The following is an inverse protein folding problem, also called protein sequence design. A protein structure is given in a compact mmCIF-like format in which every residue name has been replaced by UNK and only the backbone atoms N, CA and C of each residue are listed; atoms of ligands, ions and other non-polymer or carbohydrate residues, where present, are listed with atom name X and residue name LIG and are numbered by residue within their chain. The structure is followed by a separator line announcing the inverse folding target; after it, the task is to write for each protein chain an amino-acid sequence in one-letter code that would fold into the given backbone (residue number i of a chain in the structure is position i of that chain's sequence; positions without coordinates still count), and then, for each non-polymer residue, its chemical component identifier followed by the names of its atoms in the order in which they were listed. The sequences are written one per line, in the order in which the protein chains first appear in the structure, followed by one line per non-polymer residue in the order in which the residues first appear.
data_IF_856026630339
#
_entry.id   IF_856026630339
#
_cell.length_a   1.000
_cell.length_b   1.000
_cell.length_c   1.000
_cell.angle_alpha   90.00
_cell.angle_beta   90.00
_cell.angle_gamma   90.00
#
_symmetry.space_group_name_H-M   'P 1'
#
loop_
_entity.id
_entity.type
_entity.pdbx_description
1 polymer ?
#
# COMPACT_ATOMS: atom_id res chain seq x y z
N UNK A 1 -1.41 4.03 -3.64
CA UNK A 1 -1.56 5.01 -4.20
C UNK A 1 -0.80 5.80 -3.14
N UNK A 2 -0.75 7.16 -3.79
CA UNK A 2 -0.19 8.57 -2.88
C UNK A 2 1.38 8.73 -3.42
N UNK A 3 1.78 7.77 -4.13
CA UNK A 3 3.31 7.75 -4.58
C UNK A 3 3.54 9.36 -5.50
N UNK A 4 2.57 9.75 -6.17
CA UNK A 4 2.38 10.85 -7.02
C UNK A 4 2.49 12.02 -6.32
N UNK A 5 1.61 11.74 -5.17
CA UNK A 5 1.28 12.92 -4.38
C UNK A 5 2.36 13.36 -3.67
N UNK A 6 3.37 12.38 -3.06
CA UNK A 6 4.71 13.09 -3.11
C UNK A 6 6.09 12.98 -3.81
N UNK A 7 5.83 12.71 -5.08
CA UNK A 7 7.08 12.79 -6.16
C UNK A 7 7.40 14.01 -6.48
N UNK A 8 7.26 15.57 -5.85
CA UNK A 8 7.41 16.81 -6.19
C UNK A 8 7.84 16.78 -4.84
N UNK A 9 8.51 18.52 -4.72
CA UNK A 9 9.12 18.79 -3.07
C UNK A 9 7.93 19.43 -2.70
N UNK A 10 7.16 19.47 -3.09
CA UNK A 10 5.83 19.68 -2.40
C UNK A 10 4.31 19.04 -2.20
N UNK A 11 4.61 18.62 -0.70
CA UNK A 11 3.90 17.89 -0.27
C UNK A 11 2.33 17.75 0.01
N UNK A 12 1.37 17.29 0.06
CA UNK A 12 0.04 17.67 0.48
C UNK A 12 0.62 18.02 1.80
N UNK A 13 -0.74 18.81 2.40
CA UNK A 13 -1.37 19.07 3.35
C UNK A 13 -1.70 17.17 4.04
N UNK A 14 -1.31 16.73 5.36
CA UNK A 14 -1.97 15.75 5.88
C UNK A 14 -3.43 15.74 6.06
N UNK A 15 -4.15 16.36 6.64
CA UNK A 15 -5.39 16.81 6.75
C UNK A 15 -5.75 16.61 5.52
N UNK A 16 -5.35 16.89 4.09
CA UNK A 16 -6.23 17.23 2.77
C UNK A 16 -5.61 15.41 2.63
N UNK A 17 -4.77 15.06 2.02
CA UNK A 17 -4.87 13.64 1.83
C UNK A 17 -5.17 12.57 3.01
N UNK A 18 -5.57 12.82 4.28
CA UNK A 18 -6.07 11.76 5.09
C UNK A 18 -7.71 11.76 4.43
N UNK A 19 -8.27 13.10 4.47
CA UNK A 19 -9.44 13.14 4.23
C UNK A 19 -9.77 12.94 2.48
N UNK A 20 -8.94 13.00 1.31
CA UNK A 20 -9.00 12.40 0.56
C UNK A 20 -8.73 10.58 0.88
N UNK A 21 -8.15 10.13 1.14
CA UNK A 21 -8.07 8.66 1.01
C UNK A 21 -9.41 8.01 2.04
N UNK A 22 -9.74 9.18 3.04
CA UNK A 22 -11.11 8.71 3.67
C UNK A 22 -12.19 8.89 2.76
N UNK A 23 -12.38 9.56 1.63
CA UNK A 23 -13.45 9.37 0.93
C UNK A 23 -13.49 8.27 -0.20
N UNK A 24 -11.94 7.57 -0.36
CA UNK A 24 -12.11 6.86 -1.19
C UNK A 24 -12.31 5.59 -0.72
N UNK A 25 -11.91 5.59 0.56
CA UNK A 25 -12.39 4.37 1.53
C UNK A 25 -13.90 4.25 1.95
N UNK A 26 -14.28 5.46 2.20
CA UNK A 26 -16.00 5.54 1.99
C UNK A 26 -16.67 5.15 0.69
N UNK A 27 -16.25 5.70 -0.59
CA UNK A 27 -16.97 5.24 -1.53
C UNK A 27 -16.23 3.60 -2.35
N UNK A 28 -15.44 3.00 -1.84
CA UNK A 28 -15.38 1.61 -1.41
C UNK A 28 -15.99 0.57 -0.89
N UNK A 29 -16.53 1.60 0.55
CA UNK A 29 -17.47 0.78 1.43
C UNK A 29 -18.86 0.57 1.23
N UNK A 30 -19.45 2.05 0.33
CA UNK A 30 -20.87 1.98 -0.35
C UNK A 30 -21.09 1.07 -1.48
N UNK A 31 -19.99 1.33 -2.17
CA UNK A 31 -19.80 -0.10 -3.47
C UNK A 31 -19.68 -1.53 -3.08
N UNK A 32 -19.11 -2.18 -2.16
CA UNK A 32 -18.74 -2.93 -1.74
C UNK A 32 -18.86 -3.85 -0.51
N UNK A 33 -19.68 -3.17 0.47
CA UNK A 33 -20.12 -3.17 1.45
C UNK A 33 -18.73 -3.69 2.94
N UNK A 34 -19.09 -5.06 3.45
CA UNK A 34 -17.87 -4.72 4.73
C UNK A 34 -17.09 -5.45 3.90
N UNK A 35 -16.39 -5.52 2.80
CA UNK A 35 -15.01 -5.95 2.74
C UNK A 35 -13.90 -5.76 3.73
N UNK A 36 -12.67 -6.36 3.20
CA UNK A 36 -11.31 -6.45 3.59
C UNK A 36 -10.79 -5.16 2.55
N UNK A 37 -10.22 -3.94 3.54
CA UNK A 37 -9.44 -3.29 2.59
C UNK A 37 -8.34 -3.13 3.04
N UNK A 38 -7.34 -3.14 2.23
CA UNK A 38 -5.99 -3.39 2.44
C UNK A 38 -5.14 -1.99 1.81
N UNK A 39 -4.54 -1.21 2.16
CA UNK A 39 -4.32 -0.10 1.87
C UNK A 39 -2.54 -0.45 2.06
N UNK A 40 -1.62 -0.19 0.82
CA UNK A 40 -0.38 -0.36 0.99
C UNK A 40 0.36 0.56 0.23
N UNK A 41 1.18 0.99 1.20
CA UNK A 41 2.97 1.99 1.02
C UNK A 41 3.15 1.85 -0.37
N UNK A 42 3.51 2.40 -1.20
CA UNK A 42 4.39 2.47 -2.24
C UNK A 42 5.66 1.49 -1.80
N UNK A 43 6.40 1.02 -2.90
CA UNK A 43 7.40 0.51 -2.57
C UNK A 43 8.97 1.53 -2.23
N UNK A 44 8.54 2.49 -3.10
CA UNK A 44 9.48 3.84 -2.68
C UNK A 44 8.80 4.87 -1.63
N UNK A 45 8.62 4.29 -1.19
CA UNK A 45 7.88 5.29 0.34
C UNK A 45 8.40 6.37 0.77
N UNK A 46 7.84 7.24 0.70
CA UNK A 46 8.85 8.33 1.89
C UNK A 46 7.73 8.49 3.21
N UNK A 47 8.72 8.52 4.40
CA UNK A 47 8.49 8.03 5.48
C UNK A 47 7.10 8.53 5.78
N UNK A 48 6.95 10.11 5.49
CA UNK A 48 5.60 10.85 5.21
C UNK A 48 4.48 10.06 5.29
N UNK A 49 4.52 9.95 4.07
CA UNK A 49 3.05 9.42 3.24
C UNK A 49 2.43 7.43 4.75
N UNK A 50 4.05 7.18 4.83
CA UNK A 50 3.39 6.11 5.49
C UNK A 50 2.78 6.84 6.99
N UNK A 51 3.21 7.42 7.55
CA UNK A 51 2.66 8.23 8.57
C UNK A 51 1.22 8.69 8.36
N UNK A 52 0.99 9.24 7.52
CA UNK A 52 -0.63 9.95 6.92
C UNK A 52 -1.13 8.70 7.09
N UNK A 53 -1.19 7.82 6.27
CA UNK A 53 -1.65 6.01 6.35
C UNK A 53 -1.74 5.89 7.79
N UNK A 54 -0.71 5.79 7.82
CA UNK A 54 -1.10 4.84 10.09
C UNK A 54 -2.22 6.20 10.66
N UNK A 55 -2.06 7.32 10.22
CA UNK A 55 -3.20 8.56 11.27
C UNK A 55 -4.61 8.07 10.81
N UNK A 56 -4.27 8.32 9.62
CA UNK A 56 -5.92 7.93 8.40
C UNK A 56 -6.65 6.21 9.26
N UNK A 57 -5.57 5.28 9.29
CA UNK A 57 -6.38 4.31 9.50
C UNK A 57 -6.88 4.55 11.28
N UNK A 58 -5.95 5.04 12.04
CA UNK A 58 -6.37 5.43 13.18
C UNK A 58 -7.57 5.96 13.88
N UNK A 59 -7.94 6.95 12.80
CA UNK A 59 -8.76 7.89 12.72
C UNK A 59 -10.17 7.26 12.63
N UNK A 60 -10.02 6.28 11.41
CA UNK A 60 -11.36 5.51 10.47
C UNK A 60 -11.87 4.60 11.44
N UNK A 61 -11.02 4.24 12.45
CA UNK A 61 -11.68 3.04 13.56
C UNK A 61 -12.86 2.03 12.95
N UNK A 62 -12.03 1.61 11.65
CA UNK A 62 -12.86 1.05 10.74
C UNK A 62 -11.83 -1.10 11.13
N UNK A 63 -12.15 -2.07 12.09
CA UNK A 63 -11.50 -2.86 12.59
C UNK A 63 -11.09 -3.54 11.25
N UNK A 64 -11.92 -3.19 9.23
CA UNK A 64 -11.57 -3.91 7.90
C UNK A 64 -10.80 -3.69 7.69
N UNK A 65 -10.47 -1.85 7.98
CA UNK A 65 -9.44 -1.26 6.79
C UNK A 65 -7.74 -1.39 7.61
N UNK A 66 -6.87 -2.07 6.50
CA UNK A 66 -5.45 -2.36 6.76
C UNK A 66 -4.41 -2.02 6.74
N UNK A 67 -3.15 -1.74 6.53
CA UNK A 67 -2.21 -1.02 5.93
C UNK A 67 -1.50 -1.80 5.68
N UNK A 68 -0.14 -2.70 4.90
CA UNK A 68 0.90 -2.95 4.72
C UNK A 68 2.18 -2.09 3.89
N UNK A 69 3.03 -2.38 5.20
CA UNK A 69 3.89 -1.25 4.81
C UNK A 69 4.73 -2.14 4.24
N UNK A 70 5.49 -1.88 2.74
CA UNK A 70 6.34 -2.47 1.86
C UNK A 70 7.54 -2.09 2.49
N UNK A 71 8.66 -2.99 2.99
CA UNK A 71 9.75 -2.66 3.71
C UNK A 71 10.68 -1.79 2.52
N UNK A 72 11.47 -1.09 3.34
CA UNK A 72 12.47 -0.04 2.99
C UNK A 72 13.82 -1.09 1.86
N UNK A 73 14.16 -0.53 1.22
CA UNK A 73 14.71 -1.18 0.04
C UNK A 73 14.48 -2.46 -0.25
N UNK A 74 13.20 -2.52 -0.20
CA UNK A 74 12.65 -4.03 -1.38
C UNK A 74 12.78 -4.08 -2.54
N UNK A 75 12.91 -2.96 -3.51
CA UNK A 75 13.24 -3.13 -4.88
C UNK A 75 14.83 -2.30 -4.65
N UNK A 76 15.79 -3.30 -5.40
CA UNK A 76 16.77 -3.20 -6.09
C UNK A 76 16.93 -1.68 -6.88
N UNK A 77 17.36 -0.55 -6.50
CA UNK A 77 17.68 0.53 -7.56
C UNK A 77 18.42 0.37 -8.65
N UNK A 78 19.36 -0.80 -9.17
CA UNK A 78 20.07 -1.48 -10.03
C UNK A 78 19.73 -2.70 -11.06
N UNK A 79 18.59 -3.53 -10.39
CA UNK A 79 17.71 -4.73 -10.47
C UNK A 79 16.71 -4.40 -10.55
N UNK A 80 15.95 -4.02 -10.28
CA UNK A 80 14.11 -4.16 -9.80
C UNK A 80 13.95 -3.01 -10.35
N UNK A 81 14.26 -1.95 -10.55
CA UNK A 81 13.31 -0.51 -11.45
C UNK A 81 13.68 -0.98 -12.93
N UNK A 82 12.70 -0.47 -13.80
CA UNK A 82 12.57 0.13 -15.11
C UNK A 82 12.42 1.22 -15.38
N UNK A 83 11.73 1.67 -16.44
CA UNK A 83 11.57 2.95 -16.81
C UNK A 83 11.04 3.84 -15.85
N UNK A 84 11.81 4.89 -15.83
CA UNK A 84 11.37 6.30 -14.59
C UNK A 84 11.16 5.47 -13.27
N UNK A 85 11.60 4.68 -12.83
CA UNK A 85 12.11 3.98 -11.61
C UNK A 85 10.68 3.51 -11.31
N UNK A 86 9.79 3.48 -12.17
CA UNK A 86 8.88 2.38 -11.86
C UNK A 86 9.59 0.88 -11.45
N UNK A 87 9.17 -0.05 -10.62
CA UNK A 87 9.50 -1.60 -10.41
C UNK A 87 9.19 -2.04 -11.70
N UNK A 88 10.01 -2.68 -12.29
CA UNK A 88 10.06 -3.83 -13.48
C UNK A 88 9.84 -5.22 -12.70
N UNK A 89 9.73 -5.93 -13.74
CA UNK A 89 9.07 -7.64 -12.78
C UNK A 89 9.87 -8.11 -12.10
N UNK A 90 11.34 -7.79 -11.68
CA UNK A 90 11.76 -8.74 -10.39
C UNK A 90 10.58 -7.34 -9.12
N UNK A 91 11.29 -6.48 -9.72
CA UNK A 91 10.59 -5.98 -8.36
C UNK A 91 9.15 -5.40 -7.79
N UNK A 92 8.36 -5.93 -8.98
CA UNK A 92 6.85 -6.26 -8.92
C UNK A 92 6.55 -7.67 -8.13
N UNK A 93 7.12 -8.85 -8.62
CA UNK A 93 7.66 -9.85 -8.05
C UNK A 93 8.02 -10.09 -6.70
N UNK A 94 8.81 -9.04 -6.08
CA UNK A 94 9.31 -8.85 -4.76
C UNK A 94 8.35 -8.38 -3.97
N UNK A 95 7.49 -7.22 -4.62
CA UNK A 95 6.70 -6.32 -4.12
C UNK A 95 4.87 -7.56 -3.71
N UNK A 96 4.59 -8.41 -4.75
CA UNK A 96 3.77 -9.32 -4.65
C UNK A 96 4.28 -10.51 -3.45
N UNK A 97 5.52 -10.77 -3.49
CA UNK A 97 5.42 -11.62 -2.42
C UNK A 97 5.82 -11.42 -0.73
N UNK A 98 5.76 -10.16 -0.34
CA UNK A 98 5.61 -9.29 0.53
C UNK A 98 4.26 -8.95 1.12
N UNK A 99 3.49 -8.97 -0.03
CA UNK A 99 1.87 -8.88 0.47
C UNK A 99 1.29 -10.18 0.67
N UNK A 100 1.90 -11.47 0.26
CA UNK A 100 1.06 -12.40 0.33
C UNK A 100 1.00 -12.98 1.85
N UNK A 101 1.74 -12.82 2.73
CA UNK A 101 1.31 -13.26 4.14
C UNK A 101 -0.01 -11.86 4.67
N UNK A 102 0.05 -10.96 4.38
CA UNK A 102 -0.86 -9.88 4.52
C UNK A 102 -1.86 -10.18 4.30
N UNK A 103 -2.08 -10.30 2.73
CA UNK A 103 -3.30 -11.22 1.94
C UNK A 103 -4.15 -12.56 2.47
N UNK A 104 -3.28 -13.66 3.33
CA UNK A 104 -3.54 -14.43 3.98
C UNK A 104 -4.17 -14.40 4.54
N UNK A 105 -3.58 -13.58 6.04
CA UNK A 105 -4.16 -13.21 7.34
C UNK A 105 -5.10 -12.73 7.31
N UNK A 106 -5.83 -11.67 6.43
CA UNK A 106 -6.51 -10.52 6.03
C UNK A 106 -8.46 -11.64 5.91
N UNK A 107 -7.43 -12.75 4.53
CA UNK A 107 -8.63 -13.19 3.56
C UNK A 107 -9.06 -14.50 4.74
N UNK A 108 -7.89 -15.42 5.51
CA UNK A 108 -8.11 -16.91 6.00
C UNK A 108 -7.94 -17.60 4.68
N UNK A 109 -7.17 -16.94 3.24
CA UNK A 109 -6.84 -18.12 2.11
C UNK A 109 -5.78 -18.23 2.34
N UNK A 110 -5.29 -19.82 2.25
CA UNK A 110 -4.36 -20.88 2.49
C UNK A 110 -3.03 -19.92 1.46
N UNK A 111 -1.48 -19.84 1.86
CA UNK A 111 -0.34 -20.04 1.52
C UNK A 111 -0.31 -21.49 0.64
N UNK A 112 -0.77 -21.41 -0.67
CA UNK A 112 0.00 -22.46 -1.45
C UNK A 112 1.69 -22.46 -1.42
N UNK A 113 2.40 -23.58 -1.01
CA UNK A 113 4.00 -23.55 -1.44
C UNK A 113 4.33 -23.47 -2.61
N UNK A 114 3.52 -23.80 -3.81
CA UNK A 114 4.03 -24.19 -4.76
C UNK A 114 3.59 -23.08 -5.98
N UNK A 115 3.76 -22.10 -6.00
CA UNK A 115 2.91 -21.01 -6.83
C UNK A 115 4.27 -20.30 -7.28
N UNK A 116 5.17 -20.12 -7.15
CA UNK A 116 6.23 -19.08 -7.04
C UNK A 116 7.98 -19.66 -8.09
N UNK A 117 7.57 -20.89 -8.60
CA UNK A 117 8.94 -21.07 -9.42
C UNK A 117 8.15 -21.37 -10.66
#
# INVERSE_FOLDING_TARGET
LGTNDFSTNIYPLEDEFIHAYKLLISRLRANYGDVPILCISPAIAQRQIVQYMERMRKDLNDKKVYIAVLPEGLCDSTTDLGAVWHPNYKGQMKMAMSLIPYMSTITGWPLKKESFY
#
